data_IF_612376036669
#
_entry.id   IF_612376036669
#
_cell.length_a   1.000
_cell.length_b   1.000
_cell.length_c   1.000
_cell.angle_alpha   90.00
_cell.angle_beta   90.00
_cell.angle_gamma   90.00
#
_symmetry.space_group_name_H-M   'P 1'
#
loop_
_entity.id
_entity.type
_entity.pdbx_description
1 polymer ?
#
# COMPACT_ATOMS: atom_id res chain seq x y z
N UNK A 1 26.24 9.93 18.53
CA UNK A 1 25.63 11.02 17.29
C UNK A 1 24.47 11.33 16.92
N UNK A 2 23.53 11.59 16.26
CA UNK A 2 22.44 11.20 16.08
C UNK A 2 22.33 11.13 14.34
N UNK A 3 21.00 9.90 14.25
CA UNK A 3 20.92 9.69 12.96
C UNK A 3 19.34 9.99 12.95
N UNK A 4 19.08 10.29 11.77
CA UNK A 4 17.05 10.56 11.86
C UNK A 4 16.91 9.84 9.75
N UNK A 5 15.67 9.55 10.30
CA UNK A 5 15.76 8.22 9.25
C UNK A 5 13.78 8.33 9.04
N UNK A 6 13.27 8.79 7.96
CA UNK A 6 11.86 8.75 7.83
C UNK A 6 11.71 7.61 6.69
N UNK A 7 10.50 6.58 7.53
CA UNK A 7 10.51 5.19 6.10
C UNK A 7 9.03 5.36 5.98
N UNK A 8 8.34 4.76 4.97
CA UNK A 8 7.17 4.43 4.99
C UNK A 8 7.14 2.68 5.61
N UNK A 9 6.49 1.97 6.07
CA UNK A 9 6.15 0.92 6.68
C UNK A 9 4.56 0.41 6.70
N UNK A 10 4.25 -0.51 6.20
CA UNK A 10 2.93 -1.47 6.33
C UNK A 10 2.72 -2.08 8.03
N UNK A 11 3.77 -2.19 8.75
CA UNK A 11 4.35 -2.72 10.09
C UNK A 11 3.08 -1.49 11.33
N UNK A 12 2.80 -2.49 12.00
CA UNK A 12 2.09 -1.86 13.07
C UNK A 12 2.94 -1.44 14.12
N UNK A 13 2.77 -0.33 15.32
CA UNK A 13 3.76 -0.10 15.79
C UNK A 13 4.04 -1.22 16.99
N UNK A 14 3.75 -1.90 17.24
CA UNK A 14 3.32 -3.20 17.80
C UNK A 14 4.63 -4.02 17.17
N UNK A 15 4.49 -4.78 15.95
CA UNK A 15 4.96 -5.43 15.09
C UNK A 15 6.92 -4.43 15.32
N UNK A 16 6.81 -3.49 14.90
CA UNK A 16 7.97 -2.19 15.20
C UNK A 16 8.45 -2.33 16.50
N UNK A 17 8.35 -2.69 17.79
CA UNK A 17 8.67 -2.81 18.84
C UNK A 17 8.99 -3.82 18.91
N UNK A 18 8.42 -5.12 18.88
CA UNK A 18 8.57 -6.90 18.67
C UNK A 18 10.13 -7.03 18.18
N UNK A 19 10.22 -6.40 17.13
CA UNK A 19 11.21 -6.54 15.58
C UNK A 19 12.81 -5.72 16.44
N UNK A 20 12.35 -4.53 17.24
CA UNK A 20 13.73 -3.65 17.53
C UNK A 20 14.04 -4.36 18.67
N UNK A 21 13.53 -5.06 19.73
CA UNK A 21 13.62 -5.99 21.09
C UNK A 21 14.17 -6.63 20.69
N UNK A 22 13.77 -7.61 19.64
CA UNK A 22 14.25 -9.08 19.35
C UNK A 22 16.00 -8.85 18.98
N UNK A 23 15.93 -8.02 18.15
CA UNK A 23 17.27 -7.60 17.49
C UNK A 23 18.30 -6.70 18.16
N UNK A 24 17.95 -5.90 18.93
CA UNK A 24 18.83 -4.83 19.85
C UNK A 24 18.83 -4.72 20.98
N UNK A 25 18.32 -6.16 21.83
CA UNK A 25 18.14 -6.60 23.17
C UNK A 25 17.82 -5.43 24.36
N UNK A 26 16.79 -4.64 23.93
CA UNK A 26 16.68 -2.94 24.79
C UNK A 26 15.46 -3.64 25.94
N UNK A 27 16.11 -3.36 26.86
CA UNK A 27 15.50 -3.52 28.29
C UNK A 27 14.92 -2.46 28.89
N UNK A 28 14.71 -1.16 28.28
CA UNK A 28 13.40 0.16 28.93
C UNK A 28 13.00 0.50 27.71
N UNK A 29 11.75 0.61 27.76
CA UNK A 29 10.89 1.67 27.11
C UNK A 29 9.33 2.40 28.05
N UNK A 30 9.89 3.68 27.36
CA UNK A 30 9.22 4.44 27.76
C UNK A 30 8.23 4.94 26.64
N UNK A 31 6.82 4.47 26.78
CA UNK A 31 6.05 5.01 26.20
C UNK A 31 4.99 6.38 26.19
N UNK A 32 4.79 7.14 25.14
CA UNK A 32 3.76 8.16 25.53
C UNK A 32 2.99 8.19 23.74
N UNK A 33 1.40 9.00 24.36
CA UNK A 33 0.57 8.23 22.92
C UNK A 33 1.00 8.18 21.29
N UNK A 34 1.92 8.96 21.34
CA UNK A 34 1.83 8.72 19.74
C UNK A 34 3.63 8.65 19.08
N UNK A 35 4.46 8.97 21.12
CA UNK A 35 5.78 9.00 20.48
C UNK A 35 6.94 7.45 21.52
N UNK A 36 7.14 7.12 20.59
CA UNK A 36 7.47 5.35 21.46
C UNK A 36 9.16 6.25 21.81
N UNK A 37 9.75 5.75 22.73
CA UNK A 37 11.15 6.30 22.99
C UNK A 37 11.56 4.89 23.29
N UNK A 38 12.32 4.14 23.38
CA UNK A 38 13.26 2.85 23.54
C UNK A 38 14.57 3.62 24.05
N UNK A 39 15.15 3.03 25.29
CA UNK A 39 16.30 3.20 25.64
C UNK A 39 17.09 2.40 26.14
N UNK A 40 18.56 2.30 25.74
CA UNK A 40 19.34 1.27 26.31
C UNK A 40 20.36 2.36 27.25
N UNK A 41 21.51 1.36 27.83
CA UNK A 41 22.02 2.02 28.49
C UNK A 41 23.61 2.55 27.15
N UNK A 42 23.52 2.30 26.10
CA UNK A 42 24.21 2.64 24.64
C UNK A 42 23.62 3.24 23.82
N UNK A 43 22.41 3.57 23.43
CA UNK A 43 21.43 4.56 22.94
C UNK A 43 20.16 4.63 22.80
N UNK A 44 19.81 5.68 22.22
CA UNK A 44 17.92 6.24 22.52
C UNK A 44 17.83 5.75 21.07
N UNK A 45 16.44 5.31 21.00
CA UNK A 45 15.35 5.67 19.80
C UNK A 45 14.33 6.26 19.66
N UNK A 46 13.74 7.05 19.41
CA UNK A 46 12.42 7.82 19.26
C UNK A 46 12.01 7.21 17.83
N UNK A 47 10.52 6.95 18.06
CA UNK A 47 9.53 6.85 16.59
C UNK A 47 8.79 7.74 17.15
N UNK A 48 8.03 8.49 16.03
CA UNK A 48 6.74 8.68 15.46
C UNK A 48 6.53 8.23 14.39
N UNK A 49 5.33 7.62 14.54
CA UNK A 49 4.63 7.05 14.24
C UNK A 49 2.70 6.59 14.11
N UNK A 50 2.55 6.27 12.56
CA UNK A 50 0.81 6.91 12.45
C UNK A 50 0.43 5.98 11.92
N UNK A 51 -0.51 5.37 12.05
CA UNK A 51 -1.45 4.44 10.98
C UNK A 51 -0.93 4.96 9.66
N UNK A 52 -0.78 3.60 8.72
CA UNK A 52 -1.00 3.77 7.64
C UNK A 52 -2.05 3.94 6.73
N UNK A 53 -1.92 5.35 6.36
CA UNK A 53 -3.72 6.14 5.50
C UNK A 53 -2.83 5.67 4.10
N UNK A 54 -3.89 4.87 3.25
CA UNK A 54 -3.03 4.23 1.84
C UNK A 54 -3.41 5.66 0.59
N UNK A 55 -4.43 6.47 1.60
CA UNK A 55 -5.00 8.07 0.80
C UNK A 55 -4.11 8.95 0.91
N UNK A 56 -2.90 8.73 1.54
CA UNK A 56 -1.85 9.86 1.92
C UNK A 56 -0.40 9.74 1.18
N UNK A 57 -0.25 10.44 0.16
CA UNK A 57 0.34 9.88 -0.76
C UNK A 57 1.73 9.88 -0.61
N UNK A 58 2.48 10.73 0.62
CA UNK A 58 3.90 11.23 1.20
C UNK A 58 4.37 10.61 2.08
N UNK A 59 3.44 10.00 2.68
CA UNK A 59 2.95 9.42 4.43
C UNK A 59 4.27 8.74 4.29
N UNK A 60 6.05 8.85 5.12
CA UNK A 60 6.61 8.29 5.79
C UNK A 60 5.82 8.29 7.10
N UNK A 61 5.09 7.04 7.40
CA UNK A 61 4.29 7.12 8.47
C UNK A 61 5.10 6.55 9.31
N UNK A 62 6.35 6.52 9.34
CA UNK A 62 7.32 5.91 10.67
C UNK A 62 8.65 6.76 10.40
N UNK A 63 8.65 7.86 11.34
CA UNK A 63 9.67 8.89 11.59
C UNK A 63 10.95 8.29 13.08
N UNK A 64 12.07 8.16 12.46
CA UNK A 64 13.22 7.81 13.62
C UNK A 64 14.03 8.60 13.77
N UNK A 65 14.61 8.59 15.14
CA UNK A 65 15.97 9.38 15.63
C UNK A 65 16.37 8.03 15.84
N UNK A 66 17.66 8.40 15.92
CA UNK A 66 18.61 7.30 16.67
C UNK A 66 19.41 8.09 17.38
N UNK A 67 20.18 8.05 18.55
CA UNK A 67 20.93 8.73 19.22
C UNK A 67 21.95 7.48 20.10
N UNK A 68 22.96 7.27 19.72
CA UNK A 68 24.26 6.67 20.78
C UNK A 68 24.64 7.29 21.53
N UNK A 69 24.47 6.89 22.87
CA UNK A 69 24.95 7.48 24.09
C UNK A 69 26.46 7.32 24.58
N UNK A 70 26.76 6.19 24.55
CA UNK A 70 28.15 6.02 25.15
C UNK A 70 28.65 4.34 24.07
N UNK A 71 29.06 4.54 23.52
CA UNK A 71 29.84 3.22 23.02
C UNK A 71 31.04 2.93 22.05
N UNK A 72 31.97 2.08 22.72
CA UNK A 72 33.06 1.98 21.45
C UNK A 72 32.72 1.06 20.31
N UNK A 73 31.14 1.28 20.30
CA UNK A 73 30.97 0.14 19.32
C UNK A 73 29.31 0.90 18.64
N UNK A 74 29.82 2.53 18.08
CA UNK A 74 28.81 3.06 17.73
C UNK A 74 28.64 2.71 16.18
N UNK A 75 29.49 2.15 15.32
CA UNK A 75 29.51 1.25 14.07
C UNK A 75 28.82 0.23 14.20
N UNK A 76 28.83 -0.84 15.20
CA UNK A 76 28.15 -1.93 15.09
C UNK A 76 26.78 -2.08 15.12
N UNK A 77 26.17 -0.84 16.23
CA UNK A 77 25.03 -0.30 16.83
C UNK A 77 24.46 0.20 15.44
N UNK A 78 24.72 1.35 14.85
CA UNK A 78 24.26 1.93 13.65
C UNK A 78 23.89 0.71 13.12
N UNK A 79 24.99 0.05 12.69
CA UNK A 79 25.19 -0.96 11.24
C UNK A 79 23.90 -1.91 11.82
N UNK A 80 23.46 -2.75 12.80
CA UNK A 80 22.58 -3.08 12.77
C UNK A 80 20.91 -2.28 13.13
N UNK A 81 21.05 -1.32 13.63
CA UNK A 81 19.69 -0.70 13.05
C UNK A 81 19.16 -0.25 11.48
N UNK A 82 20.75 0.01 11.05
CA UNK A 82 20.08 0.45 9.63
C UNK A 82 20.09 -0.89 8.60
N UNK A 83 20.16 -2.19 9.41
CA UNK A 83 19.68 -3.54 8.94
C UNK A 83 18.56 -3.70 9.58
N UNK A 84 17.59 -3.22 10.52
CA UNK A 84 16.17 -3.58 10.93
C UNK A 84 15.17 -2.25 9.97
N UNK A 85 16.02 -1.39 9.98
CA UNK A 85 15.28 0.14 9.07
C UNK A 85 14.93 -0.86 7.91
N UNK A 86 16.01 -1.11 7.55
CA UNK A 86 15.15 -1.83 6.14
C UNK A 86 14.34 -2.96 5.82
N UNK A 87 13.78 -3.88 6.70
CA UNK A 87 12.64 -4.98 7.42
C UNK A 87 11.71 -4.13 7.46
N UNK A 88 11.46 -2.50 7.70
CA UNK A 88 10.69 -1.95 8.12
C UNK A 88 10.36 -0.97 7.15
N UNK A 89 11.18 -1.03 6.42
CA UNK A 89 10.58 -0.28 4.83
C UNK A 89 10.04 -1.29 3.57
N UNK A 90 8.69 -0.82 3.61
CA UNK A 90 7.99 -1.41 2.15
C UNK A 90 8.30 -0.91 1.39
N UNK A 91 9.02 -2.16 0.60
CA UNK A 91 9.94 -1.62 -0.95
C UNK A 91 9.00 -1.20 -2.01
N UNK A 92 7.72 -0.95 -2.22
CA UNK A 92 6.78 -0.48 -3.17
C UNK A 92 6.76 1.12 -2.86
N UNK A 93 7.72 1.84 -3.77
CA UNK A 93 7.01 3.26 -4.24
C UNK A 93 5.91 3.35 -4.99
N UNK A 94 5.23 4.21 -4.70
CA UNK A 94 3.60 4.25 -5.27
C UNK A 94 3.32 5.56 -6.92
N UNK A 95 3.78 5.35 -7.62
CA UNK A 95 3.59 6.52 -8.69
C UNK A 95 1.73 6.59 -9.09
N UNK A 96 0.92 6.20 -8.44
CA UNK A 96 -0.25 6.31 -9.04
C UNK A 96 -1.19 5.52 -8.48
N UNK A 97 -2.65 5.47 -8.13
CA UNK A 97 -3.73 5.09 -7.95
C UNK A 97 -4.71 5.76 -8.75
N UNK A 98 -5.62 4.46 -9.13
CA UNK A 98 -6.58 4.56 -9.93
C UNK A 98 -7.83 3.96 -9.66
N UNK A 99 -9.08 4.50 -9.82
CA UNK A 99 -10.18 3.99 -8.94
C UNK A 99 -10.97 4.19 -10.17
N UNK A 100 -11.94 2.86 -10.39
CA UNK A 100 -12.95 3.16 -10.87
C UNK A 100 -13.89 2.32 -11.00
N UNK A 101 -15.23 2.91 -10.86
CA UNK A 101 -16.85 2.19 -10.47
C UNK A 101 -17.41 2.33 -11.55
N UNK A 102 -17.96 1.09 -12.06
CA UNK A 102 -18.90 1.14 -13.58
C UNK A 102 -20.04 -0.37 -12.91
N UNK A 103 -20.43 -0.05 -14.01
CA UNK A 103 -21.77 -1.24 -13.72
C UNK A 103 -21.41 -2.07 -15.23
N UNK A 104 -21.08 -3.48 -14.35
CA UNK A 104 -21.23 -4.79 -15.83
C UNK A 104 -21.99 -6.00 -15.28
N UNK A 105 -22.49 -6.87 -16.30
CA UNK A 105 -23.27 -7.65 -16.50
C UNK A 105 -22.19 -8.98 -16.21
N UNK A 106 -21.15 -8.84 -16.64
CA UNK A 106 -20.56 -9.54 -16.43
C UNK A 106 -19.81 -10.39 -15.11
N UNK A 107 -19.37 -11.72 -15.05
CA UNK A 107 -18.83 -11.98 -13.74
C UNK A 107 -17.69 -11.64 -13.22
N UNK A 108 -17.06 -11.57 -11.65
CA UNK A 108 -15.92 -11.00 -11.60
C UNK A 108 -14.64 -11.36 -12.46
N UNK A 109 -14.90 -13.31 -12.23
CA UNK A 109 -13.65 -13.78 -13.22
C UNK A 109 -13.56 -13.56 -14.56
N UNK A 110 -14.82 -13.45 -15.50
CA UNK A 110 -14.15 -12.55 -16.32
C UNK A 110 -13.70 -11.61 -16.76
N UNK A 111 -14.42 -10.63 -15.86
CA UNK A 111 -13.67 -9.11 -15.68
C UNK A 111 -12.05 -9.14 -15.52
N UNK A 112 -11.73 -10.27 -14.38
CA UNK A 112 -9.76 -10.28 -14.09
C UNK A 112 -9.31 -10.97 -15.18
N UNK A 113 -10.47 -12.13 -15.80
CA UNK A 113 -9.57 -12.79 -16.86
C UNK A 113 -9.16 -11.60 -18.31
N UNK A 114 -9.91 -11.01 -18.40
CA UNK A 114 -9.96 -9.74 -19.39
C UNK A 114 -8.73 -8.86 -19.20
N UNK A 115 -8.87 -8.65 -17.58
CA UNK A 115 -7.39 -7.58 -16.80
C UNK A 115 -6.35 -7.91 -17.29
N UNK A 116 -5.89 -9.31 -16.47
CA UNK A 116 -5.23 -10.36 -16.95
C UNK A 116 -4.71 -10.13 -18.17
N UNK A 117 -5.48 -10.56 -19.22
CA UNK A 117 -4.97 -10.30 -20.74
C UNK A 117 -4.95 -8.88 -20.90
N UNK A 118 -5.04 -7.34 -20.67
CA UNK A 118 -4.53 -6.45 -20.96
C UNK A 118 -3.56 -6.50 -20.17
N UNK A 119 -3.00 -6.72 -19.24
CA UNK A 119 -2.13 -6.31 -18.34
C UNK A 119 -0.96 -7.18 -17.76
N UNK A 120 -0.44 -8.26 -18.45
CA UNK A 120 -0.43 -9.74 -18.49
C UNK A 120 0.06 -9.89 -17.22
N UNK A 121 -1.12 -9.44 -15.57
CA UNK A 121 -1.04 -9.84 -14.58
C UNK A 121 -1.14 -11.38 -13.96
N UNK A 122 -0.91 -12.28 -14.95
CA UNK A 122 -1.13 -13.68 -14.21
C UNK A 122 -2.69 -14.15 -14.05
N UNK A 123 -2.80 -14.89 -13.19
CA UNK A 123 -3.90 -15.05 -12.62
C UNK A 123 -4.04 -14.06 -10.73
N UNK A 124 -5.67 -14.01 -10.86
CA UNK A 124 -5.72 -13.32 -9.73
C UNK A 124 -6.13 -14.25 -9.20
N UNK A 125 -5.81 -14.31 -7.72
CA UNK A 125 -6.48 -14.81 -6.09
C UNK A 125 -7.65 -14.21 -6.05
N UNK A 126 -8.61 -15.20 -5.80
CA UNK A 126 -9.93 -14.94 -5.17
C UNK A 126 -10.72 -15.01 -4.09
N UNK A 127 -11.15 -14.53 -3.43
CA UNK A 127 -11.68 -14.53 -2.41
C UNK A 127 -13.44 -14.02 -2.19
N UNK A 128 -14.39 -14.94 -1.85
CA UNK A 128 -15.74 -15.03 -1.51
C UNK A 128 -16.65 -14.59 -0.01
N UNK A 129 -15.70 -14.65 0.22
CA UNK A 129 -16.03 -14.41 1.80
C UNK A 129 -16.94 -12.48 1.82
N UNK A 130 -17.52 -12.73 2.73
CA UNK A 130 -18.98 -11.96 2.87
C UNK A 130 -20.08 -11.12 1.85
N UNK A 131 -20.57 -12.24 1.10
CA UNK A 131 -20.98 -12.13 -0.14
C UNK A 131 -20.38 -11.12 -1.09
N UNK A 132 -19.42 -10.24 -1.27
CA UNK A 132 -18.61 -9.69 -2.03
C UNK A 132 -17.60 -10.13 -2.70
N UNK A 133 -17.79 -10.17 -3.62
CA UNK A 133 -16.57 -11.10 -4.89
C UNK A 133 -15.42 -10.23 -4.70
N UNK A 134 -14.53 -10.61 -4.50
CA UNK A 134 -13.16 -10.04 -4.55
C UNK A 134 -11.86 -10.36 -5.13
N UNK A 135 -11.27 -10.02 -5.60
CA UNK A 135 -9.74 -9.95 -6.41
C UNK A 135 -8.63 -9.43 -6.19
N UNK A 136 -7.62 -10.12 -6.37
CA UNK A 136 -6.27 -9.54 -6.28
C UNK A 136 -5.50 -10.05 -6.88
N UNK A 137 -4.36 -9.28 -7.87
CA UNK A 137 -3.15 -9.48 -8.52
C UNK A 137 -2.51 -8.45 -8.37
N UNK A 138 -1.22 -8.90 -8.72
CA UNK A 138 0.19 -8.22 -8.27
C UNK A 138 1.07 -8.43 -9.88
N UNK A 139 1.79 -7.86 -10.17
CA UNK A 139 3.03 -7.80 -10.70
C UNK A 139 4.30 -6.94 -10.70
N UNK A 140 5.48 -6.76 -10.88
CA UNK A 140 6.56 -5.68 -11.16
C UNK A 140 5.92 -4.56 -11.13
N UNK A 141 5.14 -4.08 -11.66
CA UNK A 141 4.27 -2.73 -12.27
C UNK A 141 3.25 -2.07 -11.58
N UNK A 142 2.04 -3.24 -11.48
CA UNK A 142 0.95 -3.15 -10.92
C UNK A 142 0.43 -3.79 -9.56
N UNK A 143 -0.31 -3.01 -8.83
CA UNK A 143 -1.41 -4.46 -7.51
C UNK A 143 -3.50 -3.74 -8.20
N UNK A 144 -3.42 -5.00 -8.50
CA UNK A 144 -4.65 -4.53 -8.89
C UNK A 144 -5.61 -5.28 -7.67
N UNK A 145 -6.86 -4.59 -7.15
CA UNK A 145 -8.37 -4.90 -6.59
C UNK A 145 -8.92 -4.75 -7.50
N UNK A 146 -9.70 -5.71 -7.95
CA UNK A 146 -11.04 -5.99 -8.44
C UNK A 146 -12.47 -6.74 -7.02
N UNK A 147 -13.16 -6.07 -6.97
CA UNK A 147 -14.66 -6.16 -6.07
C UNK A 147 -15.71 -5.64 -7.01
N UNK A 148 -16.62 -7.02 -7.13
CA UNK A 148 -18.26 -7.07 -7.29
C UNK A 148 -19.19 -7.08 -6.14
N UNK A 149 -19.88 -6.32 -6.08
CA UNK A 149 -20.56 -6.08 -4.81
C UNK A 149 -22.33 -6.71 -5.01
N UNK A 150 -22.25 -7.57 -4.47
CA UNK A 150 -23.41 -8.59 -4.48
C UNK A 150 -24.85 -8.05 -4.37
N UNK A 151 -25.07 -7.20 -3.39
CA UNK A 151 -25.91 -5.66 -3.33
C UNK A 151 -25.42 -4.12 -3.15
N UNK A 152 -26.32 -3.56 -3.82
CA UNK A 152 -25.85 -2.47 -4.52
C UNK A 152 -25.10 -1.56 -3.24
N UNK A 153 -24.18 -1.57 -3.93
CA UNK A 153 -23.17 -0.79 -2.62
C UNK A 153 -22.34 -1.30 -1.61
N UNK A 154 -22.26 -2.94 -2.36
CA UNK A 154 -21.44 -3.45 -1.07
C UNK A 154 -20.28 -3.79 -1.20
N UNK A 155 -19.33 -3.03 -0.75
CA UNK A 155 -18.12 -3.12 -1.69
C UNK A 155 -17.08 -3.56 -0.67
N UNK A 156 -15.31 -4.49 -0.42
CA UNK A 156 -15.02 -4.90 0.29
C UNK A 156 -13.92 -3.58 0.76
N UNK A 157 -13.64 -2.95 -0.91
CA UNK A 157 -12.41 -1.93 -1.02
C UNK A 157 -12.66 -0.97 -0.25
N UNK A 158 -14.21 -0.01 -0.24
CA UNK A 158 -14.44 1.00 -0.24
C UNK A 158 -15.76 1.17 0.28
N UNK A 159 -16.11 2.32 0.86
CA UNK A 159 -17.00 3.14 1.94
C UNK A 159 -18.32 3.03 0.93
N UNK A 160 -19.58 2.27 1.22
CA UNK A 160 -20.89 2.72 0.46
C UNK A 160 -21.15 3.85 -0.04
N UNK A 161 -20.70 4.51 1.17
CA UNK A 161 -21.69 6.21 0.83
C UNK A 161 -21.09 6.86 -0.46
N UNK A 162 -20.18 6.52 -1.47
CA UNK A 162 -19.36 7.12 -1.96
C UNK A 162 -19.29 6.37 -3.52
N UNK A 163 -20.14 5.18 -3.66
CA UNK A 163 -20.53 4.52 -4.85
C UNK A 163 -21.11 5.26 -5.26
N UNK A 164 -21.17 5.79 -6.95
CA UNK A 164 -22.06 6.32 -7.47
C UNK A 164 -22.99 5.25 -8.20
N UNK A 165 -24.68 5.83 -7.54
CA UNK A 165 -25.70 5.00 -7.69
C UNK A 165 -25.63 4.59 -8.88
N UNK A 166 -25.85 2.90 -9.27
CA UNK A 166 -25.70 2.04 -10.37
C UNK A 166 -24.77 1.45 -10.67
N UNK A 167 -23.59 1.52 -9.72
CA UNK A 167 -22.24 1.08 -10.08
C UNK A 167 -22.41 -0.48 -9.30
N UNK A 168 -21.79 -1.72 -10.17
CA UNK A 168 -21.28 -2.90 -9.53
C UNK A 168 -19.89 -3.66 -9.13
N UNK A 169 -19.43 -2.72 -9.80
CA UNK A 169 -17.63 -2.86 -9.56
C UNK A 169 -17.41 -2.31 -9.14
N UNK A 170 -16.09 -2.22 -8.37
CA UNK A 170 -14.95 -1.51 -8.00
C UNK A 170 -13.35 -1.76 -8.18
N UNK A 171 -12.82 -0.76 -9.22
CA UNK A 171 -11.43 -1.35 -9.65
C UNK A 171 -10.36 -0.62 -8.52
N UNK A 172 -9.61 -1.21 -7.98
CA UNK A 172 -8.79 -0.28 -7.40
C UNK A 172 -7.37 -0.71 -8.32
N UNK A 173 -6.43 0.41 -8.79
CA UNK A 173 -5.66 0.05 -9.31
C UNK A 173 -3.86 0.80 -8.59
N UNK A 174 -3.08 0.12 -8.34
CA UNK A 174 -2.10 0.78 -7.57
C UNK A 174 -0.76 0.29 -8.88
N UNK A 175 -0.25 1.61 -9.14
CA UNK A 175 0.99 1.80 -9.62
C UNK A 175 2.03 1.67 -9.45
N UNK A 176 3.02 0.57 -9.48
CA UNK A 176 4.58 0.84 -8.99
C UNK A 176 5.29 1.85 -9.56
N UNK A 177 6.21 2.54 -8.30
CA UNK A 177 7.40 3.51 -9.02
C UNK A 177 8.09 2.45 -10.37
N UNK A 178 8.36 1.76 -9.98
CA UNK A 178 9.44 0.37 -10.97
C UNK A 178 8.98 0.66 -11.95
N UNK A 179 7.67 0.80 -12.37
CA UNK A 179 6.63 0.35 -13.85
C UNK A 179 7.57 1.23 -15.24
N UNK A 180 7.85 0.55 -15.56
CA UNK A 180 8.47 0.62 -16.81
C UNK A 180 8.06 2.09 -17.89
N UNK A 181 8.03 3.28 -18.07
CA UNK A 181 7.56 4.22 -18.61
C UNK A 181 7.94 4.37 -20.11
N UNK A 182 8.40 2.72 -20.84
CA UNK A 182 8.90 3.34 -22.24
C UNK A 182 7.47 3.28 -22.81
N UNK A 183 6.32 3.26 -22.74
CA UNK A 183 4.89 3.79 -23.42
C UNK A 183 4.55 5.10 -23.08
N UNK A 184 4.96 5.77 -22.16
CA UNK A 184 4.31 7.26 -21.78
C UNK A 184 2.92 6.60 -21.12
N UNK A 185 3.21 6.04 -19.74
CA UNK A 185 1.92 5.89 -18.99
C UNK A 185 0.77 6.98 -19.47
N UNK A 186 0.58 7.63 -19.29
CA UNK A 186 -0.56 8.54 -19.49
C UNK A 186 -1.29 8.39 -20.19
N UNK A 187 -0.46 8.32 -21.76
CA UNK A 187 -1.52 8.07 -22.92
C UNK A 187 -2.33 6.43 -22.93
N UNK A 188 -1.33 5.66 -22.79
CA UNK A 188 -1.51 4.19 -22.65
C UNK A 188 -2.81 3.85 -21.87
N UNK A 189 -2.44 3.88 -20.67
CA UNK A 189 -2.98 3.76 -19.67
C UNK A 189 -4.68 3.52 -19.88
N UNK A 190 -4.62 4.97 -19.88
CA UNK A 190 -6.43 4.93 -20.08
C UNK A 190 -6.77 4.26 -21.40
N UNK A 191 -6.14 4.53 -22.58
CA UNK A 191 -6.68 3.52 -23.42
C UNK A 191 -6.72 1.83 -23.23
N UNK A 192 -6.11 1.30 -22.32
CA UNK A 192 -6.29 0.07 -22.13
C UNK A 192 -7.44 -0.07 -21.48
N UNK A 193 -7.87 0.47 -20.68
CA UNK A 193 -8.99 0.62 -19.76
C UNK A 193 -10.25 0.79 -20.41
N UNK A 194 -10.18 1.56 -21.47
CA UNK A 194 -11.17 2.36 -22.60
C UNK A 194 -11.51 0.49 -23.22
N UNK A 195 -10.79 0.40 -23.43
CA UNK A 195 -10.71 -1.08 -24.69
C UNK A 195 -11.19 -2.37 -23.28
N UNK A 196 -10.53 -2.27 -22.18
CA UNK A 196 -11.25 -3.26 -21.52
C UNK A 196 -13.11 -3.05 -21.41
N UNK A 197 -13.11 -1.60 -20.80
CA UNK A 197 -14.63 -1.33 -20.62
C UNK A 197 -15.47 -1.78 -21.78
N UNK A 198 -15.22 -1.47 -22.97
CA UNK A 198 -15.59 -1.87 -24.42
C UNK A 198 -16.14 -3.31 -24.23
N UNK A 199 -14.80 -3.81 -24.22
CA UNK A 199 -15.31 -5.61 -24.29
C UNK A 199 -16.19 -6.16 -23.71
N UNK A 200 -15.86 -5.41 -22.15
CA UNK A 200 -16.65 -6.11 -21.08
C UNK A 200 -18.22 -5.52 -20.83
N UNK A 201 -18.45 -4.41 -22.10
CA UNK A 201 -20.06 -3.72 -22.18
C UNK A 201 -19.89 -3.12 -20.56
N UNK A 202 -18.61 -2.48 -20.24
CA UNK A 202 -18.97 -1.11 -19.02
C UNK A 202 -20.10 -0.25 -19.77
N UNK A 203 -20.80 0.06 -18.14
CA UNK A 203 -21.43 1.54 -18.13
C UNK A 203 -21.54 2.23 -16.81
N UNK A 204 -22.00 3.41 -16.90
CA UNK A 204 -21.85 4.22 -15.92
C UNK A 204 -20.28 4.14 -14.95
N UNK A 205 -19.19 4.66 -15.91
CA UNK A 205 -18.06 4.49 -15.75
C UNK A 205 -17.68 5.91 -14.86
N UNK A 206 -16.94 5.84 -13.73
CA UNK A 206 -16.89 6.63 -12.53
C UNK A 206 -15.17 6.72 -12.71
N UNK A 207 -14.36 7.81 -12.63
CA UNK A 207 -12.94 7.43 -12.37
C UNK A 207 -12.79 8.65 -11.42
N UNK A 208 -12.04 7.76 -10.70
CA UNK A 208 -11.38 9.13 -9.25
C UNK A 208 -10.18 8.75 -9.10
N UNK A 209 -9.00 9.50 -10.07
CA UNK A 209 -7.48 9.16 -10.10
C UNK A 209 -6.94 10.11 -9.39
N UNK A 210 -6.18 9.49 -8.33
CA UNK A 210 -5.10 10.30 -7.69
C UNK A 210 -3.60 10.40 -7.71
N UNK A 211 -3.12 11.15 -8.03
CA UNK A 211 -1.89 11.35 -8.67
C UNK A 211 -0.98 11.57 -7.49
N UNK A 212 0.14 11.02 -6.50
CA UNK A 212 0.61 11.57 -5.62
C UNK A 212 1.50 12.34 -5.42
N UNK A 213 1.57 13.11 -6.81
CA UNK A 213 2.74 14.01 -7.62
C UNK A 213 2.24 15.37 -7.17
N UNK A 214 0.90 15.68 -6.96
CA UNK A 214 0.31 17.30 -7.06
C UNK A 214 -0.22 17.21 -5.40
#
# INVERSE_FOLDING_TARGET
MEYYESIRTSLSLEEIREQIRDTLSVSNIQISECNVTLRSDEFEIELDWTPLNPMRETYENLRTKFRVLRSEREYSILEDWQKILRTFTTHVSIRMMDCYFLYSKVSLEKFCKRVGIEFDCGVFDFDYENDNEWAIAETDDFIFHLSRAYKKNTYHIWNPKECPPGCNYCIDVTVKDSADDREGYGTVWFARWEKIFRDLSCKSIVNYRKSPIH
#
